data_IF_043829289997
#
_entry.id   IF_043829289997
#
_cell.length_a   1.000
_cell.length_b   1.000
_cell.length_c   1.000
_cell.angle_alpha   90.00
_cell.angle_beta   90.00
_cell.angle_gamma   90.00
#
_symmetry.space_group_name_H-M   'P 1'
#
loop_
_entity.id
_entity.type
_entity.pdbx_description
1 polymer ?
#
# COMPACT_ATOMS: atom_id res chain seq x y z
N UNK A 1 -52.29 -42.62 -11.72
CA UNK A 1 -52.02 -41.09 -12.69
C UNK A 1 -51.38 -40.42 -11.31
N UNK A 2 -49.89 -41.08 -11.70
CA UNK A 2 -48.99 -40.50 -11.01
C UNK A 2 -48.75 -38.99 -11.42
N UNK A 3 -48.72 -37.91 -10.72
CA UNK A 3 -48.23 -36.71 -10.91
C UNK A 3 -46.67 -36.62 -10.48
N UNK A 4 -45.75 -36.38 -11.81
CA UNK A 4 -44.52 -35.86 -11.95
C UNK A 4 -44.27 -34.35 -11.31
N UNK A 5 -43.18 -34.58 -10.54
CA UNK A 5 -43.09 -32.69 -9.85
C UNK A 5 -41.46 -32.38 -10.18
N UNK A 6 -42.37 -31.15 -10.86
CA UNK A 6 -40.87 -30.69 -12.02
C UNK A 6 -39.79 -30.38 -10.96
N UNK A 7 -38.61 -30.75 -11.32
CA UNK A 7 -36.93 -30.37 -10.98
C UNK A 7 -36.99 -29.10 -10.95
N UNK A 8 -36.43 -28.82 -9.87
CA UNK A 8 -36.14 -27.02 -9.69
C UNK A 8 -34.68 -26.41 -10.68
N UNK A 9 -34.31 -25.92 -11.15
CA UNK A 9 -33.09 -25.28 -12.28
C UNK A 9 -31.66 -25.55 -10.71
N UNK A 10 -30.55 -26.19 -11.09
CA UNK A 10 -29.39 -25.89 -10.39
C UNK A 10 -28.79 -24.64 -10.50
N UNK A 11 -29.04 -23.98 -9.13
CA UNK A 11 -28.04 -22.85 -9.09
C UNK A 11 -26.61 -23.39 -9.34
N UNK A 12 -25.51 -22.79 -10.06
CA UNK A 12 -24.43 -22.86 -9.42
C UNK A 12 -23.93 -21.95 -8.72
N UNK A 13 -23.02 -22.96 -8.02
CA UNK A 13 -22.33 -22.76 -7.15
C UNK A 13 -21.56 -21.38 -6.74
N UNK A 14 -21.27 -20.48 -6.45
CA UNK A 14 -20.62 -19.52 -6.33
C UNK A 14 -19.04 -20.47 -6.18
N UNK A 15 -18.38 -20.08 -7.69
CA UNK A 15 -16.76 -20.23 -7.85
C UNK A 15 -15.79 -19.99 -6.70
N UNK A 16 -15.70 -20.41 -5.81
CA UNK A 16 -14.83 -19.88 -4.71
C UNK A 16 -13.54 -18.67 -4.81
N UNK A 17 -13.47 -17.93 -4.01
CA UNK A 17 -12.47 -16.86 -3.78
C UNK A 17 -11.45 -17.88 -3.70
N UNK A 18 -10.21 -17.35 -4.92
CA UNK A 18 -8.88 -18.31 -4.77
C UNK A 18 -8.45 -17.89 -3.32
N UNK A 19 -8.31 -19.55 -3.14
CA UNK A 19 -7.92 -20.03 -1.75
C UNK A 19 -6.63 -19.09 -1.55
N UNK A 20 -6.93 -17.99 -0.40
CA UNK A 20 -5.41 -17.45 0.06
C UNK A 20 -5.35 -18.79 1.20
N UNK A 21 -3.98 -19.32 0.65
CA UNK A 21 -3.43 -20.51 1.42
C UNK A 21 -2.79 -20.05 2.69
N UNK A 22 -3.66 -18.83 3.47
CA UNK A 22 -3.35 -18.32 4.45
C UNK A 22 -3.83 -18.66 5.61
N UNK A 23 -3.57 -20.33 6.47
CA UNK A 23 -3.84 -20.27 7.65
C UNK A 23 -2.69 -20.03 8.40
N UNK A 24 -3.04 -19.86 9.65
CA UNK A 24 -2.38 -18.91 10.50
C UNK A 24 -1.28 -19.77 10.80
N UNK A 25 -0.08 -19.76 11.01
CA UNK A 25 1.07 -20.74 10.92
C UNK A 25 0.94 -20.96 12.48
N UNK A 26 -0.38 -21.28 13.14
CA UNK A 26 -0.54 -21.82 14.59
C UNK A 26 1.37 -22.03 15.35
N UNK A 27 2.25 -22.26 14.84
CA UNK A 27 3.47 -23.10 15.37
C UNK A 27 4.81 -21.64 15.53
N UNK A 28 4.13 -20.20 15.21
CA UNK A 28 5.14 -19.46 15.34
C UNK A 28 5.10 -18.86 16.66
N UNK A 29 6.54 -18.83 17.63
CA UNK A 29 6.24 -18.35 19.18
C UNK A 29 6.01 -17.40 19.40
N UNK A 30 4.94 -17.06 20.32
CA UNK A 30 4.51 -15.73 20.86
C UNK A 30 5.63 -15.16 21.00
N UNK A 31 5.12 -14.28 20.15
CA UNK A 31 6.29 -12.39 20.56
C UNK A 31 5.92 -11.11 21.46
N UNK A 32 6.08 -11.30 22.50
CA UNK A 32 5.80 -10.00 23.69
C UNK A 32 7.02 -8.50 23.45
N UNK A 33 5.74 -7.85 22.99
CA UNK A 33 6.27 -6.11 22.73
C UNK A 33 6.14 -5.71 24.29
N UNK A 34 7.09 -5.37 24.79
CA UNK A 34 6.95 -4.50 26.27
C UNK A 34 7.56 -3.17 25.97
N UNK A 35 6.67 -2.64 26.95
CA UNK A 35 6.93 -0.56 26.98
C UNK A 35 6.70 -0.03 25.96
N UNK A 36 5.59 -0.56 25.34
CA UNK A 36 5.46 0.20 23.31
C UNK A 36 4.55 1.27 24.25
N UNK A 37 4.56 2.24 23.71
CA UNK A 37 3.24 3.40 24.05
C UNK A 37 2.11 3.73 22.46
N UNK A 38 1.20 4.06 22.85
CA UNK A 38 0.32 3.84 22.09
C UNK A 38 -0.14 5.59 21.70
N UNK A 39 -0.93 5.72 20.11
CA UNK A 39 -1.33 6.91 20.49
C UNK A 39 -2.09 7.74 21.44
N UNK A 40 -3.06 7.00 22.18
CA UNK A 40 -3.08 7.70 23.28
C UNK A 40 -2.61 8.34 24.75
N UNK A 41 -1.07 8.11 24.56
CA UNK A 41 -0.32 7.78 25.35
C UNK A 41 0.29 6.88 26.60
N UNK A 42 -0.85 5.83 26.38
CA UNK A 42 -0.60 4.84 27.31
C UNK A 42 0.95 3.84 26.73
N UNK A 43 1.25 3.18 27.96
CA UNK A 43 2.22 2.73 27.75
C UNK A 43 1.80 0.92 27.90
N UNK A 44 2.42 0.30 27.29
CA UNK A 44 1.28 -0.78 27.10
C UNK A 44 2.32 -2.50 27.01
N UNK A 45 2.42 -3.23 27.22
CA UNK A 45 2.80 -4.71 26.69
C UNK A 45 1.58 -4.92 25.97
N UNK A 46 2.64 -5.91 24.56
CA UNK A 46 1.16 -6.63 23.71
C UNK A 46 1.99 -7.66 23.48
N UNK A 47 1.06 -8.77 23.71
CA UNK A 47 1.58 -9.94 23.12
C UNK A 47 0.84 -10.77 22.32
N UNK A 48 1.81 -11.55 20.96
CA UNK A 48 1.50 -11.79 19.43
C UNK A 48 1.50 -13.35 19.49
N UNK A 49 0.34 -13.69 19.07
CA UNK A 49 0.36 -15.51 18.75
C UNK A 49 -0.29 -15.50 17.52
N UNK A 50 0.01 -16.54 16.90
CA UNK A 50 -0.97 -17.10 16.08
C UNK A 50 -1.27 -16.28 14.64
N UNK A 51 -0.40 -15.52 14.48
CA UNK A 51 -0.40 -13.50 13.58
C UNK A 51 -1.46 -12.66 14.24
N UNK A 52 -1.61 -13.09 15.42
CA UNK A 52 -2.76 -12.01 15.77
C UNK A 52 -2.18 -11.35 17.46
N UNK A 53 -2.94 -10.28 17.97
CA UNK A 53 -2.89 -10.05 19.09
C UNK A 53 -3.41 -10.39 20.11
N UNK A 54 -3.00 -11.27 20.59
CA UNK A 54 -3.42 -11.79 21.89
C UNK A 54 -3.87 -11.20 22.83
N UNK A 55 -2.98 -10.86 23.41
CA UNK A 55 -3.63 -10.14 25.00
C UNK A 55 -2.56 -8.60 24.55
N UNK A 56 -3.44 -7.23 25.06
CA UNK A 56 -2.71 -5.78 25.58
C UNK A 56 -2.85 -5.81 26.89
N UNK A 57 -1.70 -5.37 27.67
CA UNK A 57 -1.90 -5.06 29.14
C UNK A 57 -0.99 -3.66 29.42
N UNK A 58 -1.52 -3.34 30.76
CA UNK A 58 0.10 -2.44 31.48
C UNK A 58 1.17 -2.61 31.01
N UNK A 59 2.39 -1.77 31.25
CA UNK A 59 3.78 -1.87 30.93
C UNK A 59 4.35 -3.24 32.06
N UNK A 60 4.79 -4.27 31.98
CA UNK A 60 4.98 -5.14 32.87
C UNK A 60 3.97 -5.87 33.38
N UNK A 61 2.67 -6.04 32.74
CA UNK A 61 1.93 -6.70 33.06
C UNK A 61 1.63 -8.35 32.95
N UNK A 62 2.35 -8.45 31.07
CA UNK A 62 2.28 -9.74 30.76
C UNK A 62 3.25 -10.43 31.13
N UNK A 63 3.28 -11.49 31.70
CA UNK A 63 4.50 -12.63 31.82
C UNK A 63 5.21 -12.69 30.08
N UNK A 64 6.28 -13.12 30.55
CA UNK A 64 7.36 -13.28 29.10
C UNK A 64 6.61 -14.84 28.67
N UNK A 65 6.21 -15.12 27.31
CA UNK A 65 6.30 -16.14 27.12
C UNK A 65 6.73 -16.74 27.39
N UNK A 66 6.50 -18.40 28.43
CA UNK A 66 7.03 -18.98 29.45
C UNK A 66 8.25 -19.76 28.16
N UNK A 67 8.91 -21.02 29.22
CA UNK A 67 10.50 -21.77 28.42
C UNK A 67 10.15 -22.66 27.48
N UNK A 68 8.68 -22.42 26.28
CA UNK A 68 9.11 -22.50 25.19
C UNK A 68 9.27 -22.08 23.80
N UNK A 69 10.05 -21.52 24.50
CA UNK A 69 10.36 -20.57 23.41
C UNK A 69 10.56 -18.78 23.10
N UNK A 70 9.26 -18.08 23.64
CA UNK A 70 8.90 -17.13 23.13
C UNK A 70 10.55 -16.44 23.15
N UNK A 71 9.91 -15.34 22.44
CA UNK A 71 10.45 -14.09 21.81
C UNK A 71 10.28 -12.66 22.52
N UNK A 72 10.93 -11.87 23.39
CA UNK A 72 10.57 -10.61 23.98
C UNK A 72 11.14 -9.43 22.95
N UNK A 73 10.61 -8.55 22.84
CA UNK A 73 11.12 -7.25 21.96
C UNK A 73 11.03 -5.89 23.05
N UNK A 74 11.89 -5.18 23.13
CA UNK A 74 11.86 -4.45 23.95
C UNK A 74 11.54 -2.55 23.58
N UNK A 75 10.09 -2.49 23.36
CA UNK A 75 9.75 -1.28 22.20
C UNK A 75 9.79 0.39 23.70
N UNK A 76 10.63 0.33 24.58
CA UNK A 76 10.40 1.44 25.63
C UNK A 76 11.37 2.54 24.54
N UNK A 77 10.66 3.38 24.39
CA UNK A 77 10.74 4.80 23.82
C UNK A 77 10.04 4.75 22.03
N UNK A 78 9.68 3.77 21.99
CA UNK A 78 8.63 3.47 20.21
C UNK A 78 6.89 3.86 20.64
N UNK A 79 6.80 4.33 19.24
CA UNK A 79 5.24 4.37 19.09
C UNK A 79 4.80 3.31 18.37
N UNK A 80 4.05 2.33 19.03
CA UNK A 80 3.24 1.52 18.03
C UNK A 80 1.91 1.94 17.59
N UNK A 81 2.41 1.24 16.47
CA UNK A 81 1.23 1.60 15.35
C UNK A 81 1.15 0.49 14.38
N UNK A 82 -0.52 0.67 13.94
CA UNK A 82 -1.02 -0.17 12.88
C UNK A 82 0.32 0.21 11.10
N UNK A 83 0.46 -0.87 11.01
CA UNK A 83 1.32 -0.87 9.86
C UNK A 83 1.02 -0.21 8.68
N UNK A 84 1.94 0.48 7.63
CA UNK A 84 1.26 1.15 6.60
C UNK A 84 1.33 0.02 5.73
N UNK A 85 0.21 0.33 4.46
CA UNK A 85 0.36 -0.30 3.30
C UNK A 85 0.55 0.38 2.23
N UNK A 86 0.92 -0.05 1.32
CA UNK A 86 1.09 0.92 0.16
C UNK A 86 0.16 0.48 -1.14
N UNK A 87 -0.44 1.36 -1.19
CA UNK A 87 -1.66 1.47 -2.13
C UNK A 87 -1.42 1.59 -3.66
N UNK A 88 -0.59 2.37 -3.99
CA UNK A 88 -0.16 2.15 -5.08
C UNK A 88 1.08 2.47 -5.58
N UNK A 89 2.17 1.54 -6.67
CA UNK A 89 3.32 1.31 -6.53
C UNK A 89 3.51 0.99 -7.87
N UNK A 90 5.04 0.55 -8.58
CA UNK A 90 5.00 0.78 -9.56
C UNK A 90 6.51 -0.76 -9.70
N UNK A 91 6.73 -1.31 -9.06
CA UNK A 91 7.62 -2.24 -8.48
C UNK A 91 8.38 -3.10 -9.99
N UNK A 92 7.23 -3.05 -11.11
CA UNK A 92 8.14 -3.68 -12.37
C UNK A 92 9.30 -2.30 -12.59
N UNK A 93 8.92 -1.29 -12.67
CA UNK A 93 9.53 -0.32 -13.14
C UNK A 93 10.78 0.20 -11.67
N UNK A 94 10.69 0.18 -10.77
CA UNK A 94 11.53 0.58 -9.62
C UNK A 94 12.89 0.79 -9.15
N UNK A 95 13.71 1.25 -9.15
CA UNK A 95 15.23 1.42 -9.46
C UNK A 95 15.51 1.09 -10.70
N UNK A 96 15.27 1.83 -11.31
CA UNK A 96 15.83 1.69 -12.64
C UNK A 96 15.98 3.20 -13.22
N UNK A 97 16.26 4.69 -12.35
CA UNK A 97 16.47 5.65 -12.39
C UNK A 97 17.91 5.71 -13.42
N UNK A 98 18.83 5.21 -12.36
CA UNK A 98 20.64 5.07 -12.90
C UNK A 98 20.38 4.24 -14.30
N UNK A 99 19.88 3.46 -14.85
CA UNK A 99 19.60 2.75 -16.20
C UNK A 99 19.93 3.83 -17.03
N UNK A 100 21.68 3.52 -18.26
CA UNK A 100 21.91 4.64 -19.26
C UNK A 100 20.92 4.19 -20.13
N UNK A 101 19.45 3.32 -19.94
CA UNK A 101 18.65 3.54 -21.42
C UNK A 101 17.41 2.88 -20.74
N UNK A 102 16.65 2.23 -21.60
CA UNK A 102 15.50 1.43 -21.14
C UNK A 102 15.92 0.50 -20.45
N UNK A 103 14.78 0.25 -18.79
CA UNK A 103 15.72 -0.51 -18.01
C UNK A 103 15.04 -2.20 -18.96
N UNK A 104 15.68 -3.32 -18.51
CA UNK A 104 15.68 -5.12 -18.98
C UNK A 104 14.18 -5.60 -18.52
N UNK A 105 13.67 -5.87 -19.44
CA UNK A 105 12.18 -6.49 -19.64
C UNK A 105 12.28 -7.99 -19.11
N UNK A 106 13.44 -8.57 -19.23
CA UNK A 106 13.34 -10.04 -18.84
C UNK A 106 13.34 -10.93 -17.55
N UNK A 107 12.20 -11.46 -17.62
CA UNK A 107 11.70 -11.84 -15.99
C UNK A 107 12.18 -11.71 -14.62
N UNK A 108 13.41 -12.51 -15.21
CA UNK A 108 14.37 -12.45 -13.83
C UNK A 108 15.28 -10.78 -13.26
N UNK A 109 15.07 -9.93 -14.16
CA UNK A 109 15.75 -8.43 -14.01
C UNK A 109 14.17 -8.09 -13.11
N UNK A 110 13.03 -8.03 -13.59
CA UNK A 110 11.84 -7.36 -13.53
C UNK A 110 11.80 -7.90 -11.58
N UNK A 111 11.95 -9.64 -12.15
CA UNK A 111 11.60 -10.05 -10.45
C UNK A 111 12.14 -9.60 -9.35
N UNK A 112 13.80 -9.68 -9.36
CA UNK A 112 14.91 -8.97 -9.20
C UNK A 112 14.60 -7.56 -8.22
N UNK A 113 13.98 -6.69 -9.50
CA UNK A 113 13.62 -5.09 -9.22
C UNK A 113 12.34 -5.15 -7.80
N UNK A 114 11.65 -6.23 -8.10
CA UNK A 114 10.45 -6.22 -8.03
C UNK A 114 10.32 -6.65 -5.92
N UNK A 115 11.28 -7.55 -6.31
CA UNK A 115 11.50 -8.06 -4.83
C UNK A 115 12.43 -7.32 -4.13
N UNK A 116 13.80 -6.37 -4.34
CA UNK A 116 14.11 -5.01 -3.73
C UNK A 116 13.42 -4.41 -3.30
N UNK A 117 12.86 -3.52 -4.41
CA UNK A 117 11.63 -2.71 -4.09
C UNK A 117 10.73 -2.94 -2.84
N UNK A 118 9.96 -4.12 -3.12
CA UNK A 118 9.35 -4.68 -2.02
C UNK A 118 9.54 -4.34 -0.75
N UNK A 119 11.29 -4.97 -0.91
CA UNK A 119 11.85 -5.31 0.55
C UNK A 119 12.45 -3.78 0.85
N UNK A 120 12.32 -2.63 0.59
CA UNK A 120 12.69 -1.54 0.54
C UNK A 120 11.46 -1.55 1.38
N UNK A 121 10.20 -1.00 0.84
CA UNK A 121 8.84 -0.74 0.89
C UNK A 121 8.82 -0.94 2.79
N UNK A 122 8.88 -2.57 2.45
CA UNK A 122 8.83 -3.26 4.10
C UNK A 122 9.23 -2.64 4.88
N UNK A 123 10.96 -2.32 4.30
CA UNK A 123 11.81 -1.67 5.42
C UNK A 123 11.12 -0.61 5.69
N UNK A 124 10.82 -0.08 5.16
CA UNK A 124 9.58 1.90 5.81
C UNK A 124 8.65 1.17 6.61
N UNK A 125 8.17 0.09 6.39
CA UNK A 125 6.83 -0.32 7.25
C UNK A 125 6.16 -0.95 6.74
N UNK A 126 5.74 -0.82 5.41
CA UNK A 126 4.35 -1.25 4.68
C UNK A 126 4.67 -2.59 4.71
N UNK A 127 3.37 -3.39 5.22
CA UNK A 127 3.38 -5.03 5.15
C UNK A 127 2.49 -5.54 4.23
N UNK A 128 2.25 -4.67 3.25
CA UNK A 128 1.47 -4.85 2.06
C UNK A 128 1.27 -3.59 0.82
N UNK A 129 1.36 -4.60 -0.08
CA UNK A 129 1.90 -3.31 -1.71
C UNK A 129 0.91 -3.43 -2.57
N UNK A 130 0.12 -2.78 -2.95
CA UNK A 130 -0.30 -2.76 -4.30
C UNK A 130 0.59 -2.85 -5.78
N UNK A 131 0.75 -3.33 -6.31
CA UNK A 131 1.90 -2.73 -7.53
C UNK A 131 1.08 -2.77 -9.26
N UNK A 132 1.25 -2.05 -9.56
CA UNK A 132 0.47 -1.77 -10.76
C UNK A 132 1.72 -2.18 -12.08
N UNK A 133 1.43 -3.28 -12.87
CA UNK A 133 1.96 -4.08 -13.73
C UNK A 133 1.30 -3.88 -15.14
N UNK A 134 1.84 -3.39 -16.16
CA UNK A 134 1.84 -3.44 -17.67
C UNK A 134 1.70 -4.77 -18.41
N UNK A 135 0.42 -5.40 -18.99
CA UNK A 135 0.31 -6.65 -19.75
C UNK A 135 0.07 -5.80 -20.85
N UNK A 136 0.32 -6.99 -22.07
CA UNK A 136 -0.08 -7.14 -23.25
C UNK A 136 1.28 -6.31 -23.86
N UNK A 137 0.63 -5.86 -25.02
CA UNK A 137 1.65 -5.38 -26.38
C UNK A 137 3.13 -6.72 -26.68
N UNK A 138 4.02 -6.51 -26.91
CA UNK A 138 4.94 -7.41 -27.23
C UNK A 138 5.56 -8.11 -25.66
N UNK A 139 5.50 -7.79 -24.37
CA UNK A 139 5.71 -8.57 -23.34
C UNK A 139 4.35 -9.35 -22.50
N UNK A 140 3.09 -9.57 -23.62
CA UNK A 140 2.15 -10.61 -22.97
C UNK A 140 2.19 -10.10 -21.84
N UNK A 141 2.21 -11.54 -20.70
CA UNK A 141 1.75 -11.63 -19.08
C UNK A 141 3.48 -11.53 -18.33
N UNK A 142 4.91 -11.43 -19.10
CA UNK A 142 5.89 -12.02 -18.43
C UNK A 142 6.15 -10.77 -17.24
N UNK A 143 6.13 -9.74 -17.30
CA UNK A 143 6.09 -8.93 -15.96
C UNK A 143 4.95 -8.92 -14.86
N UNK A 144 3.93 -9.17 -15.41
CA UNK A 144 2.82 -9.93 -14.19
C UNK A 144 3.07 -11.55 -13.17
N UNK A 145 3.99 -12.26 -14.43
CA UNK A 145 4.47 -13.75 -13.64
C UNK A 145 5.77 -13.20 -13.25
N UNK A 146 6.72 -12.62 -13.42
CA UNK A 146 7.65 -11.98 -12.24
C UNK A 146 7.22 -11.40 -11.36
N UNK A 147 5.98 -10.12 -10.86
CA UNK A 147 5.34 -10.21 -9.45
C UNK A 147 5.31 -11.37 -9.42
N UNK A 148 3.98 -11.98 -9.41
CA UNK A 148 3.63 -13.11 -9.02
C UNK A 148 4.36 -13.93 -8.44
N UNK A 149 5.51 -14.41 -8.86
CA UNK A 149 7.06 -15.46 -8.55
C UNK A 149 7.57 -14.80 -7.09
N UNK A 150 7.89 -12.82 -7.63
CA UNK A 150 8.17 -12.43 -6.07
C UNK A 150 7.01 -12.95 -5.03
N UNK A 151 6.12 -12.51 -5.11
CA UNK A 151 4.53 -12.35 -4.32
C UNK A 151 5.03 -13.97 -3.55
N UNK A 152 5.44 -15.25 -4.18
CA UNK A 152 5.72 -16.10 -3.63
C UNK A 152 7.00 -16.44 -2.81
N UNK A 153 7.88 -15.47 -3.23
CA UNK A 153 9.13 -15.37 -2.83
C UNK A 153 8.88 -15.02 -1.57
N UNK A 154 8.39 -13.78 -1.27
CA UNK A 154 7.71 -12.81 -0.29
C UNK A 154 6.87 -13.27 0.51
N UNK A 155 6.59 -14.22 0.41
CA UNK A 155 5.26 -15.43 1.26
C UNK A 155 6.04 -14.99 2.76
N UNK A 156 5.29 -14.46 3.77
CA UNK A 156 4.94 -14.24 4.87
C UNK A 156 6.09 -13.09 5.74
N UNK A 157 6.46 -12.28 4.47
CA UNK A 157 7.30 -10.92 4.59
C UNK A 157 6.79 -10.01 4.66
N UNK A 158 5.76 -9.70 3.20
CA UNK A 158 4.75 -8.82 2.88
C UNK A 158 3.59 -9.50 1.98
N UNK A 159 2.91 -8.95 2.02
CA UNK A 159 1.61 -8.94 0.96
C UNK A 159 1.43 -8.47 -0.25
N UNK A 160 2.21 -8.98 -1.76
CA UNK A 160 1.60 -8.20 -2.76
C UNK A 160 0.53 -8.70 -3.37
N UNK A 161 0.11 -7.72 -4.11
CA UNK A 161 -0.95 -7.93 -4.95
C UNK A 161 -0.53 -6.70 -6.26
N UNK A 162 -1.28 -7.46 -7.37
CA UNK A 162 -0.77 -7.01 -8.94
C UNK A 162 -2.13 -6.74 -9.32
N UNK A 163 -2.16 -5.26 -10.11
CA UNK A 163 -3.00 -4.63 -10.72
C UNK A 163 -2.20 -5.14 -11.95
N UNK A 164 -3.86 -5.94 -13.05
CA UNK A 164 -3.11 -5.79 -14.52
C UNK A 164 -3.18 -4.61 -15.18
N UNK A 165 -2.94 -3.99 -15.96
CA UNK A 165 -2.91 -2.69 -16.82
C UNK A 165 -2.69 -3.01 -18.29
N UNK A 166 -3.94 -3.37 -19.01
CA UNK A 166 -3.55 -2.88 -19.88
C UNK A 166 -3.25 -1.90 -20.69
N UNK A 167 -2.60 -1.55 -22.12
CA UNK A 167 -2.32 -0.29 -22.36
C UNK A 167 -3.72 0.29 -23.42
N UNK A 168 -4.36 -0.65 -24.45
CA UNK A 168 -5.28 -0.21 -24.85
C UNK A 168 -6.74 -1.18 -25.14
N UNK A 169 -7.73 -1.03 -24.94
CA UNK A 169 -8.73 -1.62 -24.75
C UNK A 169 -10.19 -1.44 -25.51
N UNK A 170 -9.68 -0.20 -26.41
CA UNK A 170 -10.83 0.49 -27.40
C UNK A 170 -9.80 -0.46 -28.83
N UNK A 171 -11.09 0.29 -29.62
CA UNK A 171 -10.21 0.23 -31.32
C UNK A 171 -9.97 -1.39 -31.54
N UNK A 172 -9.13 -0.95 -32.93
CA UNK A 172 -8.86 -2.83 -33.57
C UNK A 172 -8.39 -3.45 -32.77
N UNK A 173 -7.05 -2.66 -31.31
CA UNK A 173 -6.45 -3.53 -30.81
C UNK A 173 -6.79 -4.14 -29.53
N UNK A 174 -8.22 -3.70 -29.02
CA UNK A 174 -9.27 -4.06 -27.97
C UNK A 174 -9.07 -4.90 -27.38
N UNK A 175 -9.60 -6.00 -28.34
CA UNK A 175 -10.01 -7.04 -28.22
C UNK A 175 -8.99 -8.25 -27.72
N UNK A 176 -7.71 -7.34 -28.32
CA UNK A 176 -6.17 -8.55 -27.51
C UNK A 176 -6.29 -7.71 -26.50
N UNK A 177 -6.16 -6.82 -26.16
CA UNK A 177 -5.83 -5.76 -24.81
C UNK A 177 -6.53 -6.67 -23.68
N UNK A 178 -8.12 -6.81 -23.97
CA UNK A 178 -9.30 -7.50 -23.54
C UNK A 178 -9.01 -8.72 -23.25
N UNK A 179 -8.84 -9.60 -24.19
CA UNK A 179 -8.18 -10.90 -23.70
C UNK A 179 -7.16 -10.91 -22.65
N UNK A 180 -6.44 -10.43 -23.12
CA UNK A 180 -4.80 -10.42 -21.97
C UNK A 180 -5.35 -10.12 -20.99
N UNK A 181 -5.95 -8.99 -20.36
CA UNK A 181 -6.53 -8.36 -19.18
C UNK A 181 -7.10 -9.93 -18.46
N UNK A 182 -8.28 -10.39 -18.80
CA UNK A 182 -8.74 -11.96 -18.59
C UNK A 182 -7.63 -12.91 -18.83
N UNK A 183 -6.79 -13.00 -18.96
CA UNK A 183 -6.03 -14.18 -18.75
C UNK A 183 -5.03 -13.70 -17.85
N UNK A 184 -4.41 -12.02 -17.41
CA UNK A 184 -3.97 -11.73 -16.41
C UNK A 184 -4.68 -11.87 -15.12
N UNK A 185 -5.94 -12.09 -14.78
CA UNK A 185 -6.66 -12.36 -13.85
C UNK A 185 -6.58 -14.14 -13.46
N UNK A 186 -6.85 -14.76 -14.64
CA UNK A 186 -6.46 -16.01 -14.34
C UNK A 186 -5.46 -16.76 -14.13
N UNK A 187 -4.39 -15.77 -14.14
CA UNK A 187 -3.05 -15.72 -13.66
C UNK A 187 -2.69 -15.27 -12.51
N UNK A 188 -3.30 -15.18 -12.00
CA UNK A 188 -3.12 -14.28 -10.41
C UNK A 188 -3.31 -13.05 -10.16
N UNK A 189 -3.49 -12.17 -10.85
CA UNK A 189 -3.71 -9.95 -10.90
C UNK A 189 -5.11 -10.43 -10.11
N UNK A 190 -4.78 -9.81 -9.07
CA UNK A 190 -5.90 -10.15 -7.96
C UNK A 190 -6.93 -8.43 -7.97
N UNK A 191 -6.41 -7.65 -8.99
CA UNK A 191 -6.95 -6.01 -9.36
C UNK A 191 -6.96 -5.52 -11.21
N UNK A 192 -7.88 -5.46 -11.31
CA UNK A 192 -7.85 -4.92 -12.78
C UNK A 192 -7.97 -3.70 -12.87
N UNK A 193 -7.23 -2.99 -13.84
CA UNK A 193 -6.89 -1.32 -14.24
C UNK A 193 -6.35 -0.67 -14.93
N UNK A 194 -5.47 -0.22 -15.27
CA UNK A 194 -5.32 0.73 -16.49
C UNK A 194 -4.76 2.51 -16.20
N UNK A 195 -4.94 2.93 -17.57
CA UNK A 195 -4.52 4.27 -17.27
C UNK A 195 -6.11 4.37 -18.95
N UNK A 196 -7.39 4.92 -18.52
CA UNK A 196 -7.94 4.85 -19.44
C UNK A 196 -7.75 6.31 -20.26
N UNK A 197 -7.02 7.65 -20.13
CA UNK A 197 -6.78 8.59 -20.77
C UNK A 197 -5.51 8.66 -21.69
N UNK A 198 -4.76 7.21 -21.58
CA UNK A 198 -4.29 6.89 -22.94
C UNK A 198 -4.59 6.24 -23.90
N UNK A 199 -6.10 5.60 -23.61
CA UNK A 199 -7.00 5.20 -24.84
C UNK A 199 -7.56 6.12 -25.39
N UNK A 200 -7.71 5.29 -26.98
CA UNK A 200 -8.72 6.36 -27.99
C UNK A 200 -10.09 6.71 -27.68
N UNK A 201 -10.57 5.80 -26.86
CA UNK A 201 -11.93 5.99 -25.44
C UNK A 201 -11.74 5.30 -24.45
N UNK A 202 -11.35 6.42 -23.61
CA UNK A 202 -11.78 6.45 -22.18
C UNK A 202 -12.61 5.78 -21.91
N UNK A 203 -13.68 5.82 -22.30
CA UNK A 203 -15.30 5.76 -22.02
C UNK A 203 -15.09 4.05 -21.87
N UNK A 204 -15.05 4.22 -23.06
CA UNK A 204 -15.11 2.21 -23.40
C UNK A 204 -14.20 1.40 -22.60
N UNK A 205 -12.95 2.29 -22.70
CA UNK A 205 -11.96 1.67 -21.68
C UNK A 205 -12.66 1.23 -20.31
N UNK A 206 -13.24 2.11 -19.61
CA UNK A 206 -13.53 1.98 -18.39
C UNK A 206 -14.84 0.83 -18.29
N UNK A 207 -15.49 1.00 -19.06
CA UNK A 207 -16.39 -0.10 -19.15
C UNK A 207 -15.69 -1.25 -19.50
N UNK A 208 -14.73 -1.65 -20.01
CA UNK A 208 -14.44 -3.10 -20.42
C UNK A 208 -13.60 -3.42 -18.87
N UNK A 209 -12.89 -2.43 -18.33
CA UNK A 209 -12.32 -2.32 -17.50
C UNK A 209 -13.49 -3.10 -15.75
N UNK A 210 -14.29 -2.26 -15.80
CA UNK A 210 -15.61 -2.92 -15.47
C UNK A 210 -16.34 -4.03 -15.25
N UNK A 211 -16.60 -4.51 -16.86
CA UNK A 211 -16.95 -5.62 -17.21
C UNK A 211 -16.08 -6.74 -16.94
N UNK A 212 -14.72 -6.41 -16.75
CA UNK A 212 -13.82 -7.69 -16.38
C UNK A 212 -13.75 -7.24 -14.90
N UNK A 213 -13.91 -6.80 -14.29
CA UNK A 213 -13.75 -6.74 -12.94
C UNK A 213 -15.17 -7.50 -12.24
N UNK A 214 -16.32 -7.44 -13.24
CA UNK A 214 -17.69 -8.00 -12.36
C UNK A 214 -17.56 -9.25 -13.00
N UNK A 215 -17.52 -9.68 -13.87
CA UNK A 215 -16.86 -11.15 -14.30
C UNK A 215 -16.10 -12.09 -13.73
N UNK A 216 -14.96 -11.25 -13.10
CA UNK A 216 -14.37 -12.19 -12.18
C UNK A 216 -14.32 -11.77 -10.39
N UNK A 217 -14.94 -10.99 -10.19
CA UNK A 217 -15.26 -10.66 -8.63
C UNK A 217 -14.19 -9.61 -8.00
N UNK A 218 -13.29 -9.00 -8.84
CA UNK A 218 -12.15 -8.32 -8.86
C UNK A 218 -12.18 -6.81 -8.44
N UNK A 219 -11.29 -6.48 -7.56
CA UNK A 219 -11.08 -4.88 -7.43
C UNK A 219 -10.75 -3.84 -8.97
N UNK A 220 -10.71 -3.01 -9.00
CA UNK A 220 -11.11 -1.50 -9.90
C UNK A 220 -9.66 -0.85 -9.57
N UNK A 221 -8.33 -0.50 -10.08
CA UNK A 221 -7.39 0.68 -9.56
C UNK A 221 -7.39 1.31 -10.68
N UNK A 222 -7.80 2.28 -10.95
CA UNK A 222 -7.47 3.32 -12.31
C UNK A 222 -6.57 4.34 -12.15
N UNK A 223 -5.48 4.70 -13.07
CA UNK A 223 -4.81 5.90 -13.66
C UNK A 223 -5.31 6.76 -13.89
N UNK A 224 -5.88 8.19 -13.06
CA UNK A 224 -6.62 9.51 -13.87
C UNK A 224 -5.78 10.48 -13.67
N UNK A 225 -5.10 11.76 -14.04
CA UNK A 225 -5.33 12.85 -13.87
C UNK A 225 -6.06 13.76 -12.78
N UNK A 226 -8.00 13.26 -13.70
CA UNK A 226 -9.04 13.79 -13.12
C UNK A 226 -9.20 15.19 -13.94
N UNK A 227 -8.67 15.89 -14.87
CA UNK A 227 -8.49 16.90 -15.15
C UNK A 227 -10.01 17.00 -16.01
N UNK A 228 -10.62 16.09 -16.44
CA UNK A 228 -11.84 16.57 -16.98
C UNK A 228 -12.88 15.61 -16.52
N UNK A 229 -13.93 16.61 -15.63
CA UNK A 229 -14.97 16.51 -14.83
C UNK A 229 -16.23 15.76 -15.35
N UNK A 230 -16.02 15.99 -16.57
CA UNK A 230 -17.05 15.12 -17.35
C UNK A 230 -16.86 13.47 -17.03
N UNK A 231 -15.58 13.34 -17.96
CA UNK A 231 -14.98 11.86 -18.04
C UNK A 231 -15.27 11.33 -16.39
N UNK A 232 -14.93 12.19 -15.14
CA UNK A 232 -15.04 11.77 -14.03
C UNK A 232 -16.72 11.28 -13.69
N UNK A 233 -17.33 11.99 -13.99
CA UNK A 233 -18.30 12.37 -13.31
C UNK A 233 -19.60 10.71 -14.22
N UNK A 234 -18.35 10.07 -15.46
CA UNK A 234 -18.94 9.42 -16.15
C UNK A 234 -18.66 8.09 -15.92
N UNK A 235 -17.46 8.19 -15.13
CA UNK A 235 -16.86 6.81 -14.42
C UNK A 235 -17.52 6.65 -13.36
N UNK A 236 -17.76 7.67 -12.35
CA UNK A 236 -18.62 7.89 -11.12
C UNK A 236 -19.77 6.46 -10.98
N UNK A 237 -20.24 7.54 -12.55
CA UNK A 237 -21.92 6.83 -12.67
C UNK A 237 -21.92 5.38 -13.49
N UNK A 238 -20.49 4.76 -13.67
CA UNK A 238 -20.70 3.71 -14.22
C UNK A 238 -19.90 2.38 -12.86
N UNK A 239 -19.14 3.64 -12.24
CA UNK A 239 -18.38 2.44 -10.86
C UNK A 239 -19.36 2.22 -9.65
N UNK A 240 -20.77 3.42 -9.36
CA UNK A 240 -20.97 2.92 -8.41
C UNK A 240 -21.65 1.41 -8.33
N UNK A 241 -21.85 1.31 -7.07
CA UNK A 241 -22.05 -0.24 -6.63
C UNK A 241 -21.63 -1.53 -7.02
N UNK A 242 -20.36 -1.24 -8.12
CA UNK A 242 -19.23 -2.17 -8.15
C UNK A 242 -18.07 -2.60 -6.81
N UNK A 243 -18.38 -4.13 -6.42
CA UNK A 243 -17.60 -4.43 -5.22
C UNK A 243 -16.65 -5.50 -5.56
N UNK A 244 -15.53 -5.95 -5.58
CA UNK A 244 -14.94 -5.00 -3.90
C UNK A 244 -14.88 -3.54 -3.90
N UNK A 245 -15.16 -2.81 -4.94
CA UNK A 245 -14.74 -1.48 -5.13
C UNK A 245 -13.60 -0.88 -6.16
N UNK A 246 -13.93 0.26 -6.15
CA UNK A 246 -12.69 0.97 -7.62
C UNK A 246 -12.18 1.95 -6.49
N UNK A 247 -10.67 2.12 -6.84
CA UNK A 247 -9.73 3.34 -6.39
C UNK A 247 -9.18 3.83 -7.72
N UNK A 248 -8.86 5.49 -7.45
CA UNK A 248 -8.67 5.82 -8.85
C UNK A 248 -7.51 6.89 -7.96
N UNK A 249 -6.17 7.34 -9.17
CA UNK A 249 -5.41 8.40 -8.61
C UNK A 249 -4.36 8.67 -9.95
N UNK A 250 -3.39 9.54 -9.93
CA UNK A 250 -3.25 10.30 -8.13
C UNK A 250 -4.57 11.83 -8.31
N UNK A 251 -5.17 11.90 -9.74
CA UNK A 251 -6.33 13.31 -9.71
C UNK A 251 -5.62 14.25 -9.13
N UNK A 252 -4.70 14.79 -9.52
CA UNK A 252 -3.57 16.06 -9.64
C UNK A 252 -4.63 17.32 -10.84
N UNK A 253 -4.81 16.71 -11.44
CA UNK A 253 -5.58 17.61 -12.49
C UNK A 253 -7.22 17.92 -11.97
N UNK A 254 -7.29 17.58 -10.72
CA UNK A 254 -8.61 18.59 -10.25
C UNK A 254 -8.34 19.90 -9.20
N UNK A 255 -6.98 19.96 -9.37
CA UNK A 255 -6.53 21.43 -9.00
C UNK A 255 -6.12 22.36 -9.87
N UNK A 256 -6.48 22.02 -11.31
CA UNK A 256 -6.36 23.25 -12.14
C UNK A 256 -7.82 23.50 -12.76
N UNK A 257 -8.85 22.39 -12.37
CA UNK A 257 -10.41 22.59 -12.45
C UNK A 257 -10.74 24.34 -11.93
N UNK A 258 -11.67 24.81 -11.94
CA UNK A 258 -12.24 25.86 -11.52
C UNK A 258 -12.89 25.52 -9.80
N UNK A 259 -13.25 25.63 -8.60
CA UNK A 259 -13.27 25.25 -7.42
C UNK A 259 -14.31 24.33 -7.55
N UNK A 260 -15.97 25.04 -7.62
CA UNK A 260 -17.29 24.59 -7.83
C UNK A 260 -17.14 23.27 -9.09
N UNK A 261 -16.53 23.77 -10.00
CA UNK A 261 -16.73 22.08 -11.05
C UNK A 261 -15.41 20.54 -9.97
N UNK A 262 -14.54 21.20 -9.47
CA UNK A 262 -13.89 20.29 -8.66
C UNK A 262 -14.42 19.40 -7.33
N UNK A 263 -15.13 20.49 -6.77
CA UNK A 263 -16.08 20.61 -5.80
C UNK A 263 -17.02 19.42 -6.56
N UNK A 264 -17.32 19.52 -7.10
CA UNK A 264 -19.39 18.82 -7.91
C UNK A 264 -18.54 17.49 -8.67
N UNK A 265 -16.96 17.37 -8.71
CA UNK A 265 -16.68 16.39 -9.38
C UNK A 265 -16.32 15.48 -8.26
N UNK A 266 -15.89 15.83 -6.90
CA UNK A 266 -15.05 15.23 -5.63
C UNK A 266 -16.26 14.21 -5.21
N UNK A 267 -17.81 15.43 -5.24
CA UNK A 267 -19.25 14.79 -4.36
C UNK A 267 -19.35 13.23 -5.21
N UNK A 268 -19.61 13.16 -6.56
CA UNK A 268 -20.00 12.21 -7.57
C UNK A 268 -19.02 11.44 -7.04
N UNK A 269 -17.53 11.67 -7.04
CA UNK A 269 -16.85 9.98 -6.32
C UNK A 269 -17.32 10.14 -5.06
N UNK A 270 -17.57 10.60 -4.19
CA UNK A 270 -18.16 10.36 -2.71
C UNK A 270 -19.31 9.51 -2.98
N UNK A 271 -19.91 10.30 -4.08
CA UNK A 271 -21.30 9.52 -4.17
C UNK A 271 -21.28 7.61 -4.59
N UNK A 272 -20.53 7.96 -5.22
CA UNK A 272 -20.23 6.43 -5.97
C UNK A 272 -20.02 5.43 -4.92
N UNK A 273 -18.67 6.35 -3.90
CA UNK A 273 -18.02 5.24 -3.03
C UNK A 273 -16.62 4.44 -3.75
N UNK A 274 -16.26 5.60 -4.46
CA UNK A 274 -14.79 5.65 -5.09
C UNK A 274 -14.03 5.88 -4.21
N UNK A 275 -12.85 5.63 -4.16
CA UNK A 275 -11.69 5.90 -3.39
C UNK A 275 -10.66 6.47 -4.32
N UNK A 276 -9.78 7.73 -3.76
CA UNK A 276 -8.74 8.24 -3.97
C UNK A 276 -7.66 7.82 -3.83
N UNK A 277 -6.11 7.42 -4.16
CA UNK A 277 -4.57 7.27 -4.14
C UNK A 277 -4.13 8.37 -4.13
N UNK A 278 -3.70 9.37 -3.45
CA UNK A 278 -2.92 10.51 -3.87
C UNK A 278 -1.30 10.32 -3.72
N UNK A 279 -0.69 10.58 -4.72
CA UNK A 279 0.93 10.10 -4.64
C UNK A 279 1.26 11.64 -4.37
N UNK A 280 1.95 12.16 -2.60
CA UNK A 280 2.29 13.43 -2.08
C UNK A 280 3.63 13.59 -2.55
N UNK A 281 4.54 12.37 -2.78
CA UNK A 281 5.60 12.33 -3.49
C UNK A 281 6.61 12.41 -5.17
N UNK A 282 5.04 12.33 -5.54
CA UNK A 282 5.14 12.92 -7.23
C UNK A 282 4.34 11.93 -7.81
N UNK A 283 3.16 12.16 -9.28
CA UNK A 283 3.02 10.95 -9.70
C UNK A 283 3.13 10.09 -10.88
N UNK A 284 2.82 9.50 -11.35
CA UNK A 284 2.95 8.48 -12.03
C UNK A 284 3.57 8.87 -13.98
N UNK A 285 3.93 10.09 -14.15
CA UNK A 285 3.75 11.08 -15.08
C UNK A 285 4.26 9.86 -16.14
N UNK A 286 5.55 9.19 -16.00
CA UNK A 286 6.37 8.27 -16.95
C UNK A 286 5.23 7.16 -17.88
N UNK A 287 4.50 6.94 -17.10
CA UNK A 287 3.10 6.44 -17.63
C UNK A 287 2.45 7.27 -19.21
N UNK A 288 1.99 8.41 -19.15
CA UNK A 288 2.00 8.98 -20.27
C UNK A 288 2.68 9.88 -21.06
N UNK A 289 3.87 9.42 -20.77
CA UNK A 289 5.05 9.91 -21.50
C UNK A 289 5.54 11.65 -21.20
N UNK A 290 4.39 12.23 -20.75
CA UNK A 290 4.76 13.34 -20.06
C UNK A 290 5.63 13.75 -18.56
N UNK A 291 6.22 14.77 -19.04
CA UNK A 291 6.98 15.16 -17.74
C UNK A 291 6.15 15.16 -16.70
N UNK A 292 6.67 14.24 -14.95
CA UNK A 292 5.64 14.15 -14.27
C UNK A 292 5.08 15.31 -13.61
N UNK A 293 3.42 15.30 -13.66
CA UNK A 293 2.98 16.16 -13.07
C UNK A 293 3.03 16.25 -11.70
N UNK A 294 4.00 17.10 -10.59
CA UNK A 294 4.43 17.18 -9.13
C UNK A 294 2.86 16.92 -8.43
N UNK A 295 3.06 16.98 -7.33
CA UNK A 295 2.03 16.92 -6.32
C UNK A 295 1.07 18.23 -6.29
N UNK A 296 0.02 18.17 -6.95
CA UNK A 296 -0.88 19.23 -6.52
C UNK A 296 -1.67 19.38 -4.86
N UNK A 297 -0.86 20.60 -3.93
CA UNK A 297 -1.71 21.10 -3.15
C UNK A 297 -2.80 21.30 -3.40
N UNK A 298 -3.96 20.77 -2.32
CA UNK A 298 -5.08 21.07 -1.97
C UNK A 298 -6.29 19.99 -2.28
N UNK A 299 -5.55 19.19 -3.17
CA UNK A 299 -6.54 17.94 -3.87
C UNK A 299 -6.93 17.10 -2.79
N UNK A 300 -6.04 16.82 -1.90
CA UNK A 300 -6.50 15.54 -0.50
C UNK A 300 -7.40 16.12 0.33
N UNK A 301 -7.25 17.39 0.49
CA UNK A 301 -8.37 18.45 1.41
C UNK A 301 -9.57 18.35 0.86
N UNK A 302 -9.56 18.84 -0.67
CA UNK A 302 -10.85 18.86 -1.38
C UNK A 302 -11.51 17.96 -1.56
N UNK A 303 -11.29 16.60 -1.59
CA UNK A 303 -11.74 15.05 -1.79
C UNK A 303 -12.22 15.04 -0.31
N UNK A 304 -11.14 15.26 0.61
CA UNK A 304 -11.91 14.79 1.82
C UNK A 304 -12.93 15.27 2.15
N UNK A 305 -13.08 16.73 2.08
CA UNK A 305 -14.48 17.58 2.18
C UNK A 305 -15.10 17.01 1.86
N UNK A 306 -15.19 16.42 0.98
CA UNK A 306 -16.57 15.81 0.02
C UNK A 306 -16.83 14.48 0.25
N UNK A 307 -15.99 14.16 1.45
CA UNK A 307 -16.25 13.07 1.90
C UNK A 307 -15.85 11.60 1.33
N UNK A 308 -14.97 11.78 0.08
CA UNK A 308 -14.23 10.69 -0.60
C UNK A 308 -13.10 10.26 -0.10
N UNK A 309 -13.10 9.01 0.40
CA UNK A 309 -11.79 8.20 1.24
C UNK A 309 -10.64 8.30 -0.12
N UNK A 310 -9.76 9.13 0.96
CA UNK A 310 -8.23 9.67 0.60
C UNK A 310 -7.79 8.78 1.40
N UNK A 311 -6.49 7.85 0.47
CA UNK A 311 -5.12 7.16 0.85
C UNK A 311 -4.65 7.81 -0.08
N UNK A 312 -2.88 7.53 1.02
CA UNK A 312 -1.76 7.98 -0.04
C UNK A 312 -1.00 6.86 0.19
N UNK A 313 -0.05 6.98 -0.84
CA UNK A 313 1.18 6.35 -1.59
C UNK A 313 2.42 6.74 -1.68
N UNK A 314 3.60 6.03 -1.93
CA UNK A 314 4.92 6.35 -2.64
C UNK A 314 4.86 6.82 -4.47
N UNK A 315 4.14 5.62 -4.82
CA UNK A 315 4.19 5.61 -6.41
C UNK A 315 5.19 5.33 -6.88
N UNK A 316 5.83 5.90 -7.35
CA UNK A 316 7.42 5.33 -7.66
C UNK A 316 8.24 5.06 -6.95
N UNK A 317 9.53 4.68 -7.03
CA UNK A 317 10.48 4.32 -6.54
C UNK A 317 11.71 4.27 -7.59
N UNK A 318 12.42 5.64 -6.98
CA UNK A 318 13.84 5.83 -7.99
C UNK A 318 13.35 5.42 -9.52
N UNK A 319 12.26 5.24 -10.19
CA UNK A 319 12.48 5.32 -11.60
C UNK A 319 12.43 6.72 -12.22
N UNK A 320 12.10 6.44 -13.62
CA UNK A 320 11.92 7.45 -14.38
C UNK A 320 10.89 9.05 -13.95
N UNK A 321 9.79 8.26 -13.28
CA UNK A 321 9.25 9.01 -12.92
C UNK A 321 9.30 10.11 -12.06
N UNK A 322 10.23 9.24 -11.23
CA UNK A 322 10.77 9.91 -9.67
C UNK A 322 12.42 9.61 -9.31
N UNK A 323 12.88 9.98 -9.47
CA UNK A 323 14.13 9.59 -9.39
C UNK A 323 14.69 9.66 -8.51
N UNK A 324 14.22 10.31 -7.32
CA UNK A 324 14.71 10.42 -5.78
C UNK A 324 13.62 9.90 -4.84
N UNK A 325 12.48 9.11 -5.63
CA UNK A 325 11.84 8.46 -4.71
C UNK A 325 11.76 7.56 -4.02
N UNK A 326 10.91 7.70 -2.89
CA UNK A 326 11.83 6.70 -1.81
C UNK A 326 10.97 5.82 -1.46
N UNK A 327 9.63 5.64 -1.80
CA UNK A 327 8.62 4.81 -1.90
C UNK A 327 8.72 4.44 -0.14
N UNK A 328 8.20 5.46 0.90
CA UNK A 328 8.50 5.47 2.08
C UNK A 328 6.96 6.00 2.53
N UNK A 329 5.83 4.99 3.46
CA UNK A 329 4.49 5.85 3.40
C UNK A 329 4.56 6.95 4.66
N UNK A 330 5.56 6.67 5.36
CA UNK A 330 5.81 7.76 6.68
C UNK A 330 6.20 9.55 5.64
N UNK A 331 6.89 9.28 4.90
CA UNK A 331 7.30 10.42 4.03
C UNK A 331 6.08 10.82 3.32
N UNK A 332 5.26 9.73 2.51
CA UNK A 332 3.58 10.57 1.93
C UNK A 332 2.92 10.62 3.00
N UNK A 333 2.85 10.37 4.74
CA UNK A 333 2.05 11.03 5.55
C UNK A 333 2.79 12.24 5.62
N UNK A 334 4.28 12.63 5.62
CA UNK A 334 4.85 13.50 5.96
C UNK A 334 4.23 14.71 5.09
N UNK A 335 4.51 14.53 3.68
CA UNK A 335 4.25 15.34 2.84
C UNK A 335 2.81 15.70 2.97
N UNK A 336 1.41 15.25 2.91
CA UNK A 336 0.38 15.57 3.26
C UNK A 336 0.19 16.39 4.86
N UNK A 337 0.76 16.63 5.97
CA UNK A 337 0.53 17.11 6.82
C UNK A 337 1.24 18.02 6.51
N UNK A 338 2.40 18.08 6.22
CA UNK A 338 3.18 19.24 5.74
C UNK A 338 2.45 20.62 4.48
N UNK A 339 2.22 19.86 4.12
CA UNK A 339 1.37 20.54 2.75
C UNK A 339 -0.01 20.97 3.33
N UNK A 340 -0.62 20.95 4.67
CA UNK A 340 -1.79 21.17 5.12
C UNK A 340 -3.01 20.27 4.71
N UNK A 341 -2.57 19.19 3.90
CA UNK A 341 -3.83 18.52 3.28
C UNK A 341 -4.49 17.96 4.62
N UNK A 342 -4.10 17.95 6.02
CA UNK A 342 -4.78 17.14 7.35
C UNK A 342 -3.54 17.00 8.26
N UNK A 343 -4.54 16.87 9.67
CA UNK A 343 -3.69 17.50 10.08
C UNK A 343 -2.16 15.31 10.56
N UNK A 344 -1.55 15.46 11.26
CA UNK A 344 -1.15 13.98 11.59
C UNK A 344 -1.11 12.99 11.72
N UNK A 345 -1.89 12.81 12.63
CA UNK A 345 -2.89 11.23 12.83
C UNK A 345 -3.86 11.09 11.85
N UNK A 346 -4.47 12.53 10.78
CA UNK A 346 -5.22 11.74 9.53
C UNK A 346 -4.64 11.09 8.19
N UNK A 347 -3.17 12.24 8.41
CA UNK A 347 -2.49 11.27 7.78
C UNK A 347 -1.36 10.50 7.54
N UNK A 348 -1.37 9.82 8.71
CA UNK A 348 -0.93 8.45 9.27
C UNK A 348 -2.20 7.30 8.79
N UNK A 349 -3.19 7.81 9.24
CA UNK A 349 -4.16 7.28 8.63
C UNK A 349 -4.79 6.89 7.57
N UNK A 350 -4.08 8.17 6.63
CA UNK A 350 -4.36 7.93 4.95
C UNK A 350 -3.04 6.79 4.31
N UNK A 351 -2.41 6.48 5.04
CA UNK A 351 -1.16 5.38 4.58
C UNK A 351 -1.22 4.00 5.46
N UNK A 352 -1.50 4.27 6.26
CA UNK A 352 -2.10 2.83 7.04
C UNK A 352 -3.65 2.09 7.14
N UNK A 353 -4.88 2.45 7.89
CA UNK A 353 -5.66 2.05 8.26
C UNK A 353 -6.82 2.19 6.92
N UNK A 354 -6.41 3.54 6.28
CA UNK A 354 -7.09 3.78 5.01
C UNK A 354 -6.90 2.80 3.69
N UNK A 355 -5.06 3.18 3.72
CA UNK A 355 -4.81 1.99 2.34
C UNK A 355 -5.28 0.61 2.92
N UNK A 356 -5.07 -0.07 3.83
CA UNK A 356 -5.72 -1.21 4.31
C UNK A 356 -6.73 -1.47 3.47
N UNK A 357 -7.81 -0.83 4.13
CA UNK A 357 -9.59 -0.67 3.73
C UNK A 357 -9.57 -1.02 1.95
N UNK A 358 -8.62 0.13 1.64
CA UNK A 358 -8.85 0.46 0.23
C UNK A 358 -8.17 -0.71 -0.79
N UNK A 359 -7.11 -1.61 -0.11
CA UNK A 359 -6.49 -2.99 -0.63
C UNK A 359 -7.18 -3.80 -0.33
N UNK A 360 -8.80 -4.33 0.48
CA UNK A 360 -9.93 -4.95 0.98
C UNK A 360 -9.04 -5.93 1.88
N UNK A 361 -8.15 -5.09 2.84
CA UNK A 361 -7.52 -5.88 3.84
C UNK A 361 -8.14 -5.52 5.39
N UNK A 362 -7.64 -6.67 5.85
CA UNK A 362 -8.75 -6.62 7.52
C UNK A 362 -8.24 -5.04 8.22
N UNK A 363 -8.88 -4.63 9.13
CA UNK A 363 -8.73 -3.93 10.05
C UNK A 363 -7.46 -4.21 11.21
N UNK A 364 -6.83 -3.35 11.07
CA UNK A 364 -5.56 -3.61 12.01
C UNK A 364 -6.05 -2.41 13.78
N UNK A 365 -6.09 -2.71 14.82
CA UNK A 365 -5.87 -1.44 16.28
C UNK A 365 -4.73 -2.29 16.83
N UNK A 366 -4.20 -1.54 18.03
CA UNK A 366 -3.38 -2.58 18.86
C UNK A 366 -4.24 -2.98 20.32
N UNK A 367 -5.49 -3.85 19.93
CA UNK A 367 -6.18 -4.57 20.73
C UNK A 367 -6.60 -6.04 20.87
N UNK A 368 -6.59 -6.72 21.63
CA UNK A 368 -6.78 -7.96 21.67
C UNK A 368 -7.52 -8.38 20.41
N UNK A 369 -7.31 -9.61 19.56
CA UNK A 369 -8.19 -10.28 18.37
C UNK A 369 -8.23 -9.65 17.01
N UNK A 370 -7.13 -8.28 17.08
CA UNK A 370 -7.06 -8.08 15.99
C UNK A 370 -5.73 -8.57 15.10
N UNK A 371 -5.76 -8.42 13.92
CA UNK A 371 -4.42 -8.66 13.30
C UNK A 371 -2.90 -8.21 13.47
N UNK A 372 -1.87 -8.88 14.00
CA UNK A 372 -0.65 -8.32 14.21
C UNK A 372 0.40 -7.87 13.12
N UNK A 373 -0.33 -6.48 12.65
CA UNK A 373 0.36 -5.65 11.65
C UNK A 373 0.82 -4.35 11.96
N UNK A 374 1.84 -4.45 12.44
CA UNK A 374 2.03 -3.35 13.20
C UNK A 374 3.55 -2.86 12.76
N UNK A 375 3.96 -1.31 13.26
CA UNK A 375 4.94 -0.80 13.07
C UNK A 375 5.16 -0.06 14.42
N UNK A 376 6.41 -0.56 15.06
CA UNK A 376 7.25 0.03 16.19
C UNK A 376 8.09 1.16 15.38
N UNK A 377 7.52 2.86 16.06
CA UNK A 377 8.92 3.84 15.35
C UNK A 377 9.28 4.82 16.35
N UNK A 378 10.14 4.81 16.57
CA UNK A 378 11.22 5.56 17.75
C UNK A 378 10.65 6.81 18.14
N UNK A 379 10.19 7.07 19.09
CA UNK A 379 9.38 8.69 19.22
C UNK A 379 8.02 8.63 19.97
N UNK A 380 7.63 9.51 20.29
CA UNK A 380 6.19 9.34 21.69
C UNK A 380 4.82 9.85 21.00
N UNK A 381 5.01 10.21 19.79
CA UNK A 381 4.14 11.18 19.66
C UNK A 381 4.13 11.03 17.95
N UNK A 382 2.70 11.08 17.06
CA UNK A 382 2.75 10.31 15.65
C UNK A 382 3.20 12.03 14.89
N UNK A 383 3.41 13.51 15.28
CA UNK A 383 3.87 14.49 14.77
C UNK A 383 5.17 13.97 14.60
N UNK A 384 5.94 13.51 15.95
CA UNK A 384 7.54 13.66 16.04
C UNK A 384 7.71 12.22 15.26
N UNK A 385 7.05 11.20 15.00
CA UNK A 385 7.62 10.33 13.73
C UNK A 385 7.25 10.15 12.49
N UNK A 386 6.57 11.10 12.47
CA UNK A 386 6.68 11.65 10.94
C UNK A 386 8.01 12.67 10.58
N UNK A 387 7.79 13.08 11.38
CA UNK A 387 9.32 14.19 11.24
C UNK A 387 10.30 13.63 11.28
N UNK A 388 10.84 12.36 12.49
CA UNK A 388 12.28 12.06 12.52
C UNK A 388 12.43 10.74 12.86
N UNK A 389 11.22 9.85 12.47
CA UNK A 389 10.97 8.05 12.15
C UNK A 389 11.93 7.75 11.33
N UNK A 390 13.16 7.39 12.31
CA UNK A 390 13.95 6.62 11.21
C UNK A 390 14.30 5.57 11.91
N UNK A 391 14.27 4.93 13.24
CA UNK A 391 14.32 3.65 13.91
C UNK A 391 12.93 3.13 13.42
N UNK A 392 12.96 2.12 12.91
CA UNK A 392 11.26 1.35 12.59
C UNK A 392 11.76 -0.15 13.26
N UNK A 393 10.88 -0.96 13.54
CA UNK A 393 10.78 -2.34 13.55
C UNK A 393 9.14 -3.08 13.22
N UNK A 394 9.09 -3.62 12.30
CA UNK A 394 7.87 -3.67 11.46
C UNK A 394 7.91 -4.93 11.86
N UNK A 395 6.05 -5.48 12.12
CA UNK A 395 5.52 -6.56 12.56
C UNK A 395 4.57 -6.81 11.41
N UNK A 396 4.52 -8.38 10.63
CA UNK A 396 3.53 -9.01 9.71
C UNK A 396 3.86 -10.50 10.04
N UNK A 397 2.32 -10.64 10.59
CA UNK A 397 1.43 -11.99 11.16
C UNK A 397 2.20 -11.94 12.63
N UNK A 398 2.48 -11.41 13.19
CA UNK A 398 2.74 -11.40 14.62
C UNK A 398 4.51 -11.92 14.81
N UNK A 399 5.19 -11.48 13.49
CA UNK A 399 6.45 -11.58 13.77
C UNK A 399 7.24 -10.69 13.02
N UNK A 400 8.07 -10.42 13.44
CA UNK A 400 9.14 -9.00 13.76
C UNK A 400 9.82 -9.40 12.43
N UNK A 401 9.14 -9.24 11.10
CA UNK A 401 10.35 -9.21 9.52
C UNK A 401 11.41 -8.37 9.16
N UNK A 402 11.14 -7.18 9.95
CA UNK A 402 12.18 -5.87 9.57
C UNK A 402 12.71 -5.11 10.67
N UNK A 403 13.79 -4.80 10.70
CA UNK A 403 14.42 -3.51 11.45
C UNK A 403 15.29 -2.57 11.20
N UNK A 404 15.10 -1.55 11.29
CA UNK A 404 15.78 -0.06 10.77
C UNK A 404 16.40 0.59 12.17
N UNK A 405 17.32 0.62 12.57
CA UNK A 405 18.14 1.69 13.48
C UNK A 405 18.83 3.05 13.10
N UNK A 406 18.77 3.90 13.53
CA UNK A 406 19.57 4.94 12.96
C UNK A 406 20.13 5.26 14.25
N UNK A 407 21.74 4.62 14.28
CA UNK A 407 23.14 4.99 15.33
C UNK A 407 23.14 6.95 14.92
N UNK A 408 23.11 7.97 15.99
CA UNK A 408 23.53 9.30 16.21
C UNK A 408 24.83 9.08 17.12
N UNK A 409 25.93 9.56 16.75
CA UNK A 409 27.14 9.70 17.25
C UNK A 409 27.11 11.58 17.28
N UNK A 410 27.59 11.45 18.22
CA UNK A 410 28.34 13.17 18.51
C UNK A 410 29.58 12.92 19.14
N UNK A 411 30.39 14.32 18.41
CA UNK A 411 31.39 14.29 18.90
C UNK A 411 31.64 14.93 20.37
N UNK A 412 32.79 14.32 21.06
CA UNK A 412 33.30 14.78 22.74
C UNK A 412 33.59 15.84 22.84
N UNK A 413 32.46 16.97 23.80
CA UNK A 413 33.04 18.56 23.55
C UNK A 413 32.57 18.36 25.44
N UNK A 414 33.37 19.56 25.75
CA UNK A 414 32.96 20.04 27.55
C UNK A 414 31.49 20.05 27.84
N UNK A 415 30.39 20.22 26.55
CA UNK A 415 29.53 20.48 26.88
C UNK A 415 27.99 19.34 26.58
N UNK A 416 29.13 18.13 26.45
CA UNK A 416 28.25 17.13 25.92
C UNK A 416 27.64 15.90 27.68
N UNK A 417 29.07 16.28 27.84
CA UNK A 417 28.83 15.87 29.52
C UNK A 417 27.75 16.31 30.72
N UNK A 418 27.49 17.33 30.40
CA UNK A 418 25.85 18.00 31.16
C UNK A 418 24.74 17.98 30.41
N UNK A 419 24.62 17.54 29.43
CA UNK A 419 23.65 16.92 28.75
C UNK A 419 23.14 15.85 28.27
N UNK A 420 23.45 14.59 29.26
CA UNK A 420 23.45 13.38 29.31
C UNK A 420 23.07 12.72 27.30
N UNK A 421 23.86 13.05 26.40
CA UNK A 421 23.62 13.01 25.01
C UNK A 421 24.15 11.18 24.90
N UNK A 422 23.77 10.47 24.04
CA UNK A 422 24.30 9.35 23.70
C UNK A 422 26.10 9.57 23.25
N UNK A 423 26.69 8.49 23.81
CA UNK A 423 28.39 8.43 23.58
C UNK A 423 28.47 7.54 22.23
N UNK A 424 29.44 7.92 21.51
CA UNK A 424 30.35 6.77 21.18
C UNK A 424 30.90 5.74 21.82
N UNK A 425 30.26 4.52 21.89
CA UNK A 425 31.52 3.56 23.05
C UNK A 425 32.73 3.27 22.35
N UNK A 426 34.09 3.81 22.94
CA UNK A 426 35.02 3.12 22.22
C UNK A 426 35.11 1.52 22.24
N UNK A 427 34.92 0.81 21.17
CA UNK A 427 35.47 -1.01 21.48
C UNK A 427 36.95 -0.57 22.10
N UNK A 428 37.21 -1.24 23.03
CA UNK A 428 38.60 -1.43 23.49
C UNK A 428 39.13 -2.68 23.00
N UNK A 429 39.85 -1.64 22.16
CA UNK A 429 41.30 -2.59 21.26
C UNK A 429 41.98 -2.82 22.89
N UNK A 430 42.24 -4.50 23.06
CA UNK A 430 43.01 -5.10 24.03
C UNK A 430 44.28 -4.96 23.67
N UNK A 431 45.06 -4.20 24.29
CA UNK A 431 46.77 -4.25 23.90
C UNK A 431 47.11 -5.76 23.86
N UNK A 432 47.65 -5.71 22.83
CA UNK A 432 48.55 -6.92 23.03
C UNK A 432 49.87 -6.57 23.93
#
# INVERSE_FOLDING_TARGET
>A
MTESVPSQPHQPKPQGRPETDDAPDDRAPALLLSGARLGDGRVVDVRLSGGRIEAVGTAGSLAAPDATGGTRVDLAGYLLLPAPAEPHAHLDSALTADCPGPPSEAQQDVQRRVTEAALLQLGHGATALRTHVRVGDLRGLTALEAVLESRRALRGLVELTAVAMPRVLTGMAGAEGLAVLRDAVKTGAGVVGGYPDLDPDPTGYVEAVLGVAAEFGCAVDLHTEGGDPARLARLAAMAGGLRPGVTIGPCTGLAALPREAAERAAARLAAAGISVACLPQGGCGALAGSASSGYAPGVARLLRAAGVRVTAGGGALRDAANPVGRGDPLEAAFLLASYGECGAQAAYEAVSGRAREVLGLPEVRVEAGFPAELLAVRGQRIDAVLSLGYSRIVIHRGRVVSRTSAVREYADCATTAALDLPRQSRSGGTPA
#
